data_IF_543731469577
#
_entry.id   IF_543731469577
#
_cell.length_a   1.000
_cell.length_b   1.000
_cell.length_c   1.000
_cell.angle_alpha   90.00
_cell.angle_beta   90.00
_cell.angle_gamma   90.00
#
_symmetry.space_group_name_H-M   'P 1'
#
loop_
_entity.id
_entity.type
_entity.pdbx_description
1 polymer ?
#
# COMPACT_ATOMS: atom_id res chain seq x y z
N UNK A 1 -5.03 -19.58 14.66
CA UNK A 1 -4.68 -19.88 13.99
C UNK A 1 -4.11 -19.23 12.28
N UNK A 2 -4.12 -17.82 12.38
CA UNK A 2 -4.48 -17.44 10.80
C UNK A 2 -3.52 -17.74 9.61
N UNK A 3 -3.90 -18.44 8.68
CA UNK A 3 -2.73 -19.54 8.03
C UNK A 3 -1.92 -18.34 7.04
N UNK A 4 -1.89 -16.94 7.21
CA UNK A 4 -0.59 -16.35 6.21
C UNK A 4 0.38 -15.72 7.01
N UNK A 5 1.55 -16.31 7.08
CA UNK A 5 2.77 -15.64 7.73
C UNK A 5 3.21 -14.09 6.67
N UNK A 6 3.46 -13.18 7.44
CA UNK A 6 3.05 -12.04 6.71
C UNK A 6 4.17 -11.34 6.41
N UNK A 7 4.80 -10.89 5.59
CA UNK A 7 6.67 -10.17 5.65
C UNK A 7 6.13 -9.03 6.14
N UNK A 8 7.15 -8.66 6.75
CA UNK A 8 6.89 -7.43 8.34
C UNK A 8 8.40 -6.71 7.98
N UNK A 9 8.27 -5.87 8.78
CA UNK A 9 9.32 -4.42 8.62
C UNK A 9 9.65 -3.76 9.98
N UNK A 10 10.36 -4.42 10.75
CA UNK A 10 10.66 -3.45 12.00
C UNK A 10 10.51 -1.56 11.73
N UNK A 11 10.19 -1.36 12.96
CA UNK A 11 9.91 0.19 12.82
C UNK A 11 11.67 0.55 12.92
N UNK A 12 12.20 0.45 13.86
CA UNK A 12 13.18 0.18 14.73
C UNK A 12 14.59 0.30 14.17
N UNK A 13 14.86 -0.87 13.51
CA UNK A 13 16.00 -1.37 13.14
C UNK A 13 15.53 -1.74 11.50
N UNK A 14 14.73 -1.53 10.73
CA UNK A 14 14.16 -1.58 9.20
C UNK A 14 14.54 -3.20 8.92
N UNK A 15 14.90 -4.03 9.95
CA UNK A 15 14.98 -5.31 9.30
C UNK A 15 13.75 -5.36 8.77
N UNK A 16 13.80 -6.36 7.42
CA UNK A 16 12.47 -7.04 6.65
C UNK A 16 13.08 -8.60 7.28
N UNK A 17 11.85 -9.26 7.53
CA UNK A 17 11.59 -10.89 7.70
C UNK A 17 9.96 -11.11 8.45
N UNK A 18 9.29 -12.24 8.68
CA UNK A 18 8.08 -12.89 8.51
C UNK A 18 7.81 -12.44 9.82
N UNK A 19 6.14 -12.41 10.23
CA UNK A 19 5.89 -12.47 11.43
C UNK A 19 5.94 -13.73 12.18
N UNK A 20 6.25 -14.87 11.40
CA UNK A 20 6.56 -15.96 12.33
C UNK A 20 8.25 -15.97 12.91
N UNK A 21 9.40 -14.91 12.34
CA UNK A 21 10.47 -15.03 12.37
C UNK A 21 10.34 -14.43 14.03
N UNK A 22 9.72 -13.31 14.50
CA UNK A 22 9.54 -12.59 15.44
C UNK A 22 9.77 -13.65 17.23
N UNK A 23 10.58 -13.24 17.57
CA UNK A 23 10.97 -13.84 18.44
C UNK A 23 9.78 -13.62 20.15
N UNK A 24 9.25 -14.62 20.59
CA UNK A 24 8.40 -14.65 21.80
C UNK A 24 9.23 -14.40 23.41
N UNK A 25 9.48 -12.92 23.80
CA UNK A 25 9.84 -13.09 24.71
C UNK A 25 9.19 -12.33 25.88
N UNK A 26 9.11 -12.67 27.52
CA UNK A 26 8.39 -13.25 28.46
C UNK A 26 8.14 -11.29 28.50
N UNK A 27 6.88 -10.43 29.22
CA UNK A 27 7.20 -9.33 29.55
C UNK A 27 7.41 -9.22 31.01
N UNK A 28 8.28 -7.98 31.38
CA UNK A 28 9.01 -8.34 32.57
C UNK A 28 8.18 -7.51 33.51
N UNK A 29 7.42 -6.70 33.33
CA UNK A 29 5.86 -6.11 33.82
C UNK A 29 5.42 -7.10 34.98
N UNK A 30 5.00 -8.21 34.03
CA UNK A 30 3.87 -9.14 34.49
C UNK A 30 4.92 -10.41 34.88
N UNK A 31 5.76 -10.38 36.03
CA UNK A 31 6.86 -11.67 35.93
C UNK A 31 5.54 -12.81 36.71
N UNK A 32 4.72 -12.39 37.49
CA UNK A 32 3.50 -13.75 37.91
C UNK A 32 2.43 -13.96 36.67
N UNK A 33 2.82 -13.27 35.84
CA UNK A 33 1.44 -13.76 34.50
C UNK A 33 2.35 -13.95 33.09
N UNK A 34 2.14 -15.34 32.79
CA UNK A 34 2.72 -15.54 31.40
C UNK A 34 2.52 -14.99 30.36
N UNK A 35 2.88 -13.76 30.32
CA UNK A 35 2.11 -12.59 28.79
C UNK A 35 3.52 -12.79 28.39
N UNK A 36 3.41 -12.64 27.10
CA UNK A 36 5.10 -12.60 26.19
C UNK A 36 4.55 -11.65 25.14
N UNK A 37 5.64 -11.19 24.65
CA UNK A 37 5.69 -10.08 23.43
C UNK A 37 6.46 -10.81 22.38
N UNK A 38 5.75 -10.79 21.02
CA UNK A 38 6.28 -11.08 19.98
C UNK A 38 7.66 -10.04 19.10
N UNK A 39 8.52 -10.21 19.21
CA UNK A 39 9.64 -8.63 19.42
C UNK A 39 10.88 -9.51 17.15
N UNK A 40 11.05 -8.36 17.17
CA UNK A 40 11.94 -8.21 16.20
C UNK A 40 12.81 -9.21 16.47
N UNK A 41 13.55 -10.12 15.94
CA UNK A 41 14.89 -10.78 16.31
C UNK A 41 16.19 -10.41 16.16
N UNK A 42 16.17 -9.01 15.74
CA UNK A 42 17.48 -8.38 15.43
C UNK A 42 17.75 -7.24 16.48
N UNK A 43 16.46 -6.60 17.07
CA UNK A 43 16.67 -5.21 17.71
C UNK A 43 15.65 -5.52 18.80
N UNK A 44 14.60 -6.42 19.06
CA UNK A 44 13.88 -6.66 20.20
C UNK A 44 12.76 -5.36 20.43
N UNK A 45 12.74 -4.87 19.07
CA UNK A 45 11.54 -4.16 18.74
C UNK A 45 9.96 -4.36 18.76
N UNK A 46 9.04 -4.02 19.91
CA UNK A 46 7.50 -4.56 19.34
C UNK A 46 6.55 -4.13 17.84
N UNK A 47 7.20 -2.95 17.56
CA UNK A 47 6.26 -2.45 16.67
C UNK A 47 6.61 -3.08 15.23
N UNK A 48 5.92 -3.43 14.27
CA UNK A 48 6.45 -3.82 12.87
C UNK A 48 5.40 -2.57 12.12
N UNK A 49 5.87 -2.42 10.15
CA UNK A 49 5.16 -2.78 9.88
C UNK A 49 4.66 -3.51 8.78
N UNK A 50 3.59 -3.53 7.95
CA UNK A 50 2.82 -5.00 7.33
C UNK A 50 3.19 -4.87 6.34
N UNK A 51 4.04 -5.40 5.34
CA UNK A 51 4.48 -5.30 4.04
C UNK A 51 3.84 -6.19 2.75
N UNK A 52 2.96 -6.79 3.31
CA UNK A 52 1.68 -7.69 2.52
C UNK A 52 1.68 -6.81 1.29
N UNK A 53 2.01 -6.83 -0.22
CA UNK A 53 1.53 -6.61 -1.22
C UNK A 53 -0.09 -6.31 -1.48
N UNK A 54 -0.48 -4.91 -1.38
CA UNK A 54 -1.64 -4.14 -2.17
C UNK A 54 -1.97 -3.99 -3.13
N UNK A 55 -2.61 -3.76 -4.20
CA UNK A 55 -2.79 -2.96 -4.54
C UNK A 55 -3.89 -1.85 -4.79
N UNK A 56 -3.70 -0.61 -5.44
CA UNK A 56 -5.09 0.73 -5.84
C UNK A 56 -5.88 0.81 -7.09
N UNK A 57 -6.94 1.04 -7.08
CA UNK A 57 -7.44 0.78 -8.52
C UNK A 57 -8.41 1.89 -8.33
N UNK A 58 -8.47 2.52 -9.40
CA UNK A 58 -9.53 3.63 -9.50
C UNK A 58 -11.09 3.20 -10.50
N UNK A 59 -11.98 3.71 -10.45
CA UNK A 59 -13.17 3.72 -11.24
C UNK A 59 -13.56 4.78 -11.98
N UNK A 60 -14.30 4.91 -13.09
CA UNK A 60 -14.72 5.53 -14.20
C UNK A 60 -15.45 6.92 -13.20
N UNK A 61 -15.35 7.03 -11.95
CA UNK A 61 -16.23 8.12 -11.08
C UNK A 61 -14.09 8.69 -10.81
N UNK A 62 -13.10 8.42 -10.78
CA UNK A 62 -12.06 9.07 -10.46
C UNK A 62 -11.87 8.40 -8.94
N UNK A 63 -12.93 7.89 -8.16
CA UNK A 63 -12.84 7.35 -7.06
C UNK A 63 -11.54 5.99 -6.89
N UNK A 64 -10.62 6.43 -6.22
CA UNK A 64 -9.69 5.32 -5.32
C UNK A 64 -9.56 3.89 -4.46
N UNK A 65 -9.16 3.36 -4.43
CA UNK A 65 -9.58 2.10 -3.51
C UNK A 65 -8.57 1.51 -3.17
N UNK A 66 -8.62 0.78 -2.51
CA UNK A 66 -7.13 -0.42 -1.67
C UNK A 66 -7.67 -1.87 -1.77
N UNK A 67 -7.20 -2.76 -2.03
CA UNK A 67 -7.13 -4.05 -1.23
C UNK A 67 -6.12 -4.75 -2.16
N UNK A 68 -6.27 -6.39 -1.42
CA UNK A 68 -5.16 -7.04 -1.60
C UNK A 68 -5.21 -7.54 -3.06
N UNK A 69 -4.12 -8.14 -3.53
CA UNK A 69 -3.84 -8.29 -4.97
C UNK A 69 -4.51 -9.00 -5.74
N UNK A 70 -5.65 -8.95 -6.55
CA UNK A 70 -6.07 -9.60 -7.24
C UNK A 70 -7.87 -9.93 -6.68
N UNK A 71 -8.09 -8.75 -5.63
CA UNK A 71 -9.61 -8.69 -4.92
C UNK A 71 -10.28 -6.85 -5.60
N UNK A 72 -9.87 -6.79 -6.61
CA UNK A 72 -10.19 -5.49 -7.35
C UNK A 72 -11.50 -5.75 -8.50
N UNK A 73 -12.42 -4.66 -8.34
CA UNK A 73 -13.77 -5.17 -8.56
C UNK A 73 -13.76 -5.33 -10.25
N UNK A 74 -14.43 -5.78 -11.12
CA UNK A 74 -14.53 -5.77 -12.35
C UNK A 74 -15.16 -4.34 -12.87
N UNK A 75 -14.14 -3.65 -14.10
CA UNK A 75 -13.84 -2.63 -14.43
C UNK A 75 -13.37 -1.40 -13.91
N UNK A 76 -12.83 -1.54 -12.82
CA UNK A 76 -11.83 -1.00 -12.19
C UNK A 76 -10.56 -1.22 -12.71
N UNK A 77 -9.49 -0.06 -12.43
CA UNK A 77 -8.37 0.09 -13.53
C UNK A 77 -7.20 0.13 -12.10
N UNK A 78 -6.31 -0.68 -12.47
CA UNK A 78 -5.08 -0.87 -10.94
C UNK A 78 -4.32 0.00 -11.81
N UNK A 79 -4.04 1.06 -10.81
CA UNK A 79 -3.42 2.27 -10.89
C UNK A 79 -1.46 2.09 -10.22
N UNK A 80 -1.61 1.37 -8.91
CA UNK A 80 -0.42 1.38 -7.98
C UNK A 80 -0.61 -0.02 -7.41
N UNK A 81 0.70 -0.45 -7.19
CA UNK A 81 0.93 -1.57 -5.81
C UNK A 81 2.33 -1.22 -5.06
N UNK A 82 2.07 -1.89 -4.54
CA UNK A 82 2.66 -2.03 -3.11
C UNK A 82 2.74 -2.48 -1.60
N UNK A 83 3.74 -2.14 -0.43
CA UNK A 83 3.53 -2.82 0.87
C UNK A 83 2.15 -1.86 0.87
N UNK A 84 1.45 -2.95 2.10
CA UNK A 84 0.00 -2.37 2.51
C UNK A 84 0.71 -0.93 3.68
N UNK A 85 1.99 -1.02 4.30
CA UNK A 85 1.97 -0.10 4.74
C UNK A 85 2.60 1.41 4.42
N UNK A 86 2.56 1.14 3.22
CA UNK A 86 2.92 2.57 2.28
C UNK A 86 2.34 2.88 1.65
N UNK A 87 1.27 2.20 0.28
CA UNK A 87 0.64 2.15 -0.24
C UNK A 87 -0.40 2.72 -0.70
N UNK A 88 -1.54 3.28 0.14
CA UNK A 88 -2.54 4.19 0.92
C UNK A 88 -2.25 5.47 0.93
N UNK A 89 -0.76 5.35 2.13
CA UNK A 89 -0.39 6.79 2.40
C UNK A 89 0.41 7.94 1.20
N UNK A 90 0.95 6.99 0.00
CA UNK A 90 1.24 7.83 -1.21
C UNK A 90 0.64 7.73 -2.07
N UNK A 91 -0.74 7.38 -2.63
CA UNK A 91 -1.37 6.98 -3.11
C UNK A 91 -2.03 8.37 -2.85
N UNK A 92 -2.72 8.31 -1.34
CA UNK A 92 -3.47 9.57 -1.18
C UNK A 92 -2.48 10.82 -0.96
N UNK A 93 -1.39 10.93 -1.00
CA UNK A 93 -0.81 12.03 -0.97
C UNK A 93 -0.70 12.48 -2.55
N UNK A 94 -1.00 11.73 -3.65
CA UNK A 94 -0.89 12.03 -4.89
C UNK A 94 -2.39 12.32 -5.65
N UNK A 95 -3.34 11.80 -4.84
CA UNK A 95 -4.63 12.09 -5.35
C UNK A 95 -5.12 13.47 -4.61
N UNK A 96 -6.10 13.77 -5.02
CA UNK A 96 -7.51 14.60 -4.77
C UNK A 96 -8.12 14.09 -3.54
N UNK A 97 -8.24 14.89 -2.33
CA UNK A 97 -9.34 14.48 -1.77
C UNK A 97 -10.64 15.39 -2.56
N UNK A 98 -12.03 14.20 -2.16
CA UNK A 98 -13.26 14.72 -2.09
C UNK A 98 -13.93 15.71 -0.74
N UNK A 99 -14.68 16.21 -0.12
CA UNK A 99 -15.03 16.96 0.61
C UNK A 99 -15.17 15.85 2.09
N UNK A 100 -15.26 14.58 1.80
CA UNK A 100 -15.34 13.29 2.60
C UNK A 100 -13.94 13.10 3.28
N UNK A 101 -13.03 13.20 2.25
CA UNK A 101 -11.39 12.60 2.82
C UNK A 101 -11.78 11.38 1.58
N UNK A 102 -12.65 11.34 0.57
CA UNK A 102 -12.03 10.09 -0.41
C UNK A 102 -11.28 10.51 -1.32
N UNK A 103 -10.51 9.63 -1.39
CA UNK A 103 -9.32 9.86 -2.64
C UNK A 103 -9.61 10.02 -4.16
N UNK A 104 -9.73 10.87 -4.74
CA UNK A 104 -9.97 10.90 -6.22
C UNK A 104 -8.74 10.90 -7.16
N UNK A 105 -8.88 10.22 -8.28
CA UNK A 105 -8.10 10.68 -9.09
C UNK A 105 -7.83 12.36 -10.06
N UNK A 106 -7.13 13.07 -9.48
CA UNK A 106 -7.12 14.54 -10.27
C UNK A 106 -7.85 14.66 -11.47
N UNK A 107 -9.01 15.69 -12.17
CA UNK A 107 -9.11 15.90 -13.17
C UNK A 107 -10.22 14.88 -13.53
N UNK A 108 -10.41 13.53 -13.18
CA UNK A 108 -11.22 12.60 -13.93
C UNK A 108 -12.52 13.02 -13.14
N UNK A 109 -12.90 13.16 -11.86
CA UNK A 109 -13.89 13.22 -11.73
C UNK A 109 -14.92 14.95 -12.50
N UNK A 110 -13.88 15.85 -12.83
CA UNK A 110 -14.62 16.89 -13.55
C UNK A 110 -14.35 16.73 -15.10
N UNK A 111 -14.04 15.70 -15.24
CA UNK A 111 -14.11 15.49 -16.88
C UNK A 111 -15.56 15.36 -17.46
N UNK A 112 -15.30 15.75 -18.50
CA UNK A 112 -16.87 16.09 -19.28
C UNK A 112 -17.12 15.06 -20.20
N UNK A 113 -16.30 14.17 -20.22
CA UNK A 113 -16.18 12.82 -21.23
C UNK A 113 -15.82 11.60 -20.45
N UNK A 114 -15.98 10.24 -20.88
CA UNK A 114 -14.76 9.03 -20.31
C UNK A 114 -13.33 9.16 -21.56
N UNK A 115 -13.05 9.73 -22.46
CA UNK A 115 -12.14 9.84 -23.34
C UNK A 115 -11.56 11.19 -22.56
N UNK A 116 -12.07 12.17 -22.25
CA UNK A 116 -10.77 13.34 -21.41
C UNK A 116 -10.80 12.48 -19.49
N UNK A 117 -11.76 11.95 -19.22
CA UNK A 117 -11.26 11.12 -18.00
C UNK A 117 -10.27 10.05 -18.31
N UNK A 118 -10.05 9.51 -19.20
CA UNK A 118 -8.83 8.60 -19.53
C UNK A 118 -7.41 9.63 -20.01
N UNK A 119 -7.48 10.54 -20.52
CA UNK A 119 -6.66 11.50 -20.63
C UNK A 119 -5.95 12.14 -19.35
N UNK A 120 -6.81 12.29 -18.18
CA UNK A 120 -6.44 12.73 -17.28
C UNK A 120 -5.98 12.03 -16.45
N UNK A 121 -6.84 10.65 -16.50
CA UNK A 121 -6.28 9.08 -15.69
C UNK A 121 -4.49 9.34 -16.31
N UNK A 122 -4.30 8.88 -17.31
CA UNK A 122 -3.00 8.83 -18.27
C UNK A 122 -2.04 9.89 -18.07
N UNK A 123 -1.99 11.41 -17.90
CA UNK A 123 -1.49 12.36 -17.31
C UNK A 123 -1.03 12.14 -15.95
N UNK A 124 -2.25 11.96 -14.74
CA UNK A 124 -1.82 11.73 -13.91
C UNK A 124 -0.90 10.74 -13.30
N UNK A 125 -1.08 9.42 -13.92
CA UNK A 125 -0.40 8.32 -13.38
C UNK A 125 1.15 8.64 -14.57
N UNK A 126 1.29 9.28 -15.66
CA UNK A 126 2.72 9.29 -15.99
C UNK A 126 3.38 10.53 -15.08
N UNK A 127 2.26 11.36 -14.46
CA UNK A 127 3.36 12.31 -13.33
C UNK A 127 3.36 10.90 -12.26
N UNK A 128 3.27 10.57 -11.56
CA UNK A 128 3.14 9.67 -10.65
C UNK A 128 4.48 8.80 -10.71
N UNK A 129 4.42 8.44 -11.74
CA UNK A 129 5.17 6.79 -12.22
C UNK A 129 7.00 7.32 -12.50
N UNK A 130 6.88 9.13 -12.57
CA UNK A 130 8.27 9.92 -12.27
C UNK A 130 9.21 9.39 -10.95
N UNK A 131 8.56 9.11 -10.07
CA UNK A 131 9.03 8.47 -8.50
C UNK A 131 8.78 7.09 -8.76
N UNK A 132 8.69 6.04 -9.28
CA UNK A 132 8.89 4.78 -9.74
C UNK A 132 10.51 4.23 -9.09
N UNK A 133 10.94 3.09 -8.28
CA UNK A 133 12.29 2.70 -8.10
C UNK A 133 12.95 3.56 -7.58
N UNK A 134 12.46 5.14 -6.99
CA UNK A 134 12.96 5.81 -5.90
C UNK A 134 12.97 5.03 -4.89
N UNK A 135 14.01 5.33 -4.02
CA UNK A 135 14.40 4.57 -2.04
C UNK A 135 13.03 5.03 -1.28
N UNK A 136 12.17 6.75 -1.32
CA UNK A 136 11.39 7.29 -1.03
C UNK A 136 10.14 6.75 -1.13
N UNK A 137 10.40 6.29 -2.22
CA UNK A 137 8.64 5.54 -2.97
C UNK A 137 8.35 4.27 -1.95
N UNK A 138 9.73 3.74 -1.22
CA UNK A 138 9.10 2.50 -0.39
C UNK A 138 8.44 0.81 -0.89
N UNK A 139 8.88 1.09 -2.21
CA UNK A 139 8.16 -0.19 -3.14
C UNK A 139 6.79 0.03 -3.46
N UNK A 140 6.32 1.26 -3.83
CA UNK A 140 5.79 1.19 -4.63
C UNK A 140 5.54 2.17 -6.03
N UNK A 141 4.49 1.38 -6.62
CA UNK A 141 4.78 1.64 -8.46
C UNK A 141 3.53 2.00 -8.33
N UNK A 142 4.01 2.85 -9.32
CA UNK A 142 2.22 3.32 -10.48
C UNK A 142 2.19 3.20 -11.55
N UNK A 143 1.73 2.21 -11.81
CA UNK A 143 1.09 2.04 -13.76
C UNK A 143 0.99 2.78 -14.24
N UNK A 144 1.57 2.62 -15.60
CA UNK A 144 1.43 3.91 -16.75
C UNK A 144 1.13 3.45 -18.13
N UNK A 145 0.68 3.95 -19.48
CA UNK A 145 0.57 3.02 -20.26
C UNK A 145 2.26 2.98 -20.67
N UNK A 146 3.41 2.89 -20.20
CA UNK A 146 4.72 2.44 -20.28
C UNK A 146 5.11 0.93 -19.53
N UNK A 147 4.30 1.76 -18.41
CA UNK A 147 4.70 0.20 -17.42
C UNK A 147 3.03 -0.25 -16.95
N UNK A 148 2.39 -1.12 -18.01
CA UNK A 148 0.81 -1.46 -17.58
C UNK A 148 1.21 -2.59 -16.12
N UNK A 149 0.32 -2.36 -15.52
CA UNK A 149 -0.32 -3.64 -14.35
C UNK A 149 -0.42 -4.63 -15.32
N UNK A 150 0.00 -5.50 -15.08
CA UNK A 150 0.40 -7.05 -15.51
C UNK A 150 -0.04 -8.19 -14.35
N UNK A 151 -1.47 -8.71 -14.41
CA UNK A 151 -1.94 -9.65 -13.84
C UNK A 151 -0.97 -10.89 -13.87
N UNK A 152 -0.18 -11.68 -13.10
CA UNK A 152 0.50 -12.37 -12.86
C UNK A 152 0.37 -14.02 -12.60
#
# INVERSE_FOLDING_TARGET
MSDHDIPVQCCRCRNKHMESERVSVPDSKYKNLSISHAVCPKCGARSYFDLRPQIAWCFASGQIEFGDVGAEPKGAIVIASGPKANLKAKVSAMARLSYKGTPLVPGVPESESQDDAADQLSKWLTWCSKGNGKKGHHGVVFYSEENPYVVS
#
